data_IF_498087348663
#
_entry.id   IF_498087348663
#
_cell.length_a   1.000
_cell.length_b   1.000
_cell.length_c   1.000
_cell.angle_alpha   90.00
_cell.angle_beta   90.00
_cell.angle_gamma   90.00
#
_symmetry.space_group_name_H-M   'P 1'
#
loop_
_entity.id
_entity.type
_entity.pdbx_description
1 polymer ?
#
# COMPACT_ATOMS: atom_id res chain seq x y z
N UNK A 1 -13.42 -12.61 50.89
CA UNK A 1 -13.14 -11.09 49.98
C UNK A 1 -12.32 -11.42 48.94
N UNK A 2 -12.74 -12.35 47.48
CA UNK A 2 -11.23 -12.31 46.27
C UNK A 2 -11.76 -11.21 45.66
N UNK A 3 -10.76 -10.41 45.42
CA UNK A 3 -10.24 -8.86 44.77
C UNK A 3 -10.07 -9.74 43.73
N UNK A 4 -11.36 -10.02 42.64
CA UNK A 4 -11.33 -9.93 40.80
C UNK A 4 -10.50 -9.23 40.54
N UNK A 5 -9.05 -9.05 40.39
CA UNK A 5 -8.72 -8.15 38.87
C UNK A 5 -9.16 -8.46 37.71
N UNK A 6 -9.62 -7.57 37.41
CA UNK A 6 -10.12 -7.21 35.92
C UNK A 6 -8.71 -6.62 35.15
N UNK A 7 -8.35 -8.13 34.58
CA UNK A 7 -7.48 -7.32 33.35
C UNK A 7 -8.26 -7.92 31.98
N UNK A 8 -9.06 -6.54 32.23
CA UNK A 8 -9.66 -6.78 30.40
C UNK A 8 -9.45 -4.93 29.78
N UNK A 9 -8.06 -4.96 29.60
CA UNK A 9 -7.43 -3.77 29.20
C UNK A 9 -6.26 -3.73 28.61
N UNK A 10 -5.66 -4.12 28.26
CA UNK A 10 -4.02 -4.03 27.76
C UNK A 10 -3.84 -4.78 26.75
N UNK A 11 -4.52 -5.56 25.60
CA UNK A 11 -3.93 -6.41 24.68
C UNK A 11 -4.00 -5.62 23.01
N UNK A 12 -4.86 -4.18 23.49
CA UNK A 12 -4.94 -3.32 22.23
C UNK A 12 -3.74 -2.45 21.66
N UNK A 13 -3.16 -1.55 22.70
CA UNK A 13 -1.95 -1.11 22.30
C UNK A 13 -0.21 -1.61 22.12
N UNK A 14 -0.44 -3.15 22.43
CA UNK A 14 1.12 -3.81 22.07
C UNK A 14 0.94 -4.46 20.70
N UNK A 15 -0.27 -4.94 19.95
CA UNK A 15 -0.67 -5.45 18.94
C UNK A 15 -0.30 -4.35 17.49
N UNK A 16 -0.44 -2.89 17.73
CA UNK A 16 -0.43 -1.93 16.89
C UNK A 16 0.90 -1.15 17.15
N UNK A 17 1.73 -1.39 18.09
CA UNK A 17 2.87 -1.35 17.71
C UNK A 17 3.84 -2.44 17.45
N UNK A 18 3.51 -3.82 17.32
CA UNK A 18 4.23 -4.50 16.82
C UNK A 18 4.18 -4.81 15.52
N UNK A 19 2.47 -4.48 14.76
CA UNK A 19 2.39 -3.95 13.78
C UNK A 19 3.04 -2.95 13.03
N UNK A 20 3.19 -1.84 13.35
CA UNK A 20 4.21 -0.76 13.37
C UNK A 20 5.89 -1.52 13.19
N UNK A 21 6.18 -1.75 14.07
CA UNK A 21 7.89 -2.72 14.06
C UNK A 21 8.03 -3.09 12.99
N UNK A 22 6.21 -4.82 12.36
CA UNK A 22 7.36 -5.54 11.31
C UNK A 22 7.10 -4.56 10.20
N UNK A 23 6.06 -3.58 9.79
CA UNK A 23 6.19 -2.78 8.75
C UNK A 23 7.39 -1.86 8.99
N UNK A 24 8.24 -1.74 9.62
CA UNK A 24 9.52 -0.61 9.17
C UNK A 24 10.42 -1.85 9.02
N UNK A 25 10.51 -3.29 9.70
CA UNK A 25 11.21 -4.16 8.84
C UNK A 25 11.23 -4.53 7.32
N UNK A 26 9.69 -4.49 7.04
CA UNK A 26 9.11 -5.14 5.87
C UNK A 26 9.64 -3.93 4.85
N UNK A 27 9.33 -2.52 5.33
CA UNK A 27 9.86 -1.23 4.03
C UNK A 27 11.44 -1.32 3.67
N UNK A 28 12.16 -1.48 4.96
CA UNK A 28 13.74 -1.86 5.08
C UNK A 28 14.11 -2.92 4.28
N UNK A 29 14.01 -3.62 4.04
CA UNK A 29 13.77 -4.63 3.60
C UNK A 29 13.24 -4.44 1.57
N UNK A 30 12.07 -4.20 1.65
CA UNK A 30 11.77 -3.55 0.27
C UNK A 30 12.66 -2.73 -0.21
N UNK A 31 13.27 -2.01 0.68
CA UNK A 31 14.47 -1.25 -0.02
C UNK A 31 15.79 -1.29 -0.38
N UNK A 32 16.48 -2.92 0.19
CA UNK A 32 17.05 -3.53 0.02
C UNK A 32 16.87 -4.18 -1.12
N UNK A 33 16.06 -4.49 -1.95
CA UNK A 33 15.01 -5.55 -3.30
C UNK A 33 15.09 -6.83 -2.70
N UNK A 34 14.60 -6.98 -1.35
CA UNK A 34 14.01 -8.68 -1.00
C UNK A 34 13.34 -8.44 -1.75
N UNK A 35 12.54 -10.06 -2.31
CA UNK A 35 11.58 -10.07 -3.18
C UNK A 35 10.10 -10.39 -1.84
N UNK A 36 10.59 -11.47 -0.86
CA UNK A 36 9.63 -12.01 0.03
C UNK A 36 9.36 -10.65 0.82
N UNK A 37 9.63 -9.77 0.99
CA UNK A 37 9.63 -8.65 1.88
C UNK A 37 8.52 -7.12 0.85
N UNK A 38 8.57 -7.83 -0.38
CA UNK A 38 7.65 -6.70 -1.58
C UNK A 38 6.27 -8.03 -1.13
N UNK A 39 6.74 -9.21 -1.43
CA UNK A 39 5.00 -10.04 -1.17
C UNK A 39 4.29 -9.84 -0.05
N UNK A 40 5.26 -9.63 1.20
CA UNK A 40 4.84 -9.50 2.59
C UNK A 40 4.39 -7.96 2.40
N UNK A 41 4.67 -7.03 2.06
CA UNK A 41 3.87 -5.77 1.93
C UNK A 41 2.78 -5.53 0.90
N UNK A 42 2.62 -6.53 -0.53
CA UNK A 42 1.93 -6.58 -1.11
C UNK A 42 0.37 -6.88 -0.25
N UNK A 43 0.48 -8.01 0.41
CA UNK A 43 -0.30 -8.78 1.38
C UNK A 43 -0.80 -7.54 1.99
N UNK A 44 -0.33 -7.31 2.90
CA UNK A 44 -0.40 -6.35 4.25
C UNK A 44 -1.67 -5.18 3.60
N UNK A 45 -0.96 -4.53 2.26
CA UNK A 45 -1.91 -3.88 1.86
C UNK A 45 -2.89 -3.83 0.61
N UNK A 46 -3.10 -4.79 0.58
CA UNK A 46 -4.40 -5.78 -0.29
C UNK A 46 -5.75 -5.56 -0.19
N UNK A 47 -6.28 -5.46 1.13
CA UNK A 47 -7.75 -4.58 1.10
C UNK A 47 -7.58 -3.34 0.68
N UNK A 48 -6.67 -2.25 1.17
CA UNK A 48 -6.68 -1.12 0.11
C UNK A 48 -6.60 -1.05 -1.08
N UNK A 49 -5.90 -1.92 -1.67
CA UNK A 49 -5.47 -1.64 -2.75
C UNK A 49 -7.24 -2.39 -3.64
N UNK A 50 -7.27 -3.36 -3.26
CA UNK A 50 -8.46 -3.97 -4.18
C UNK A 50 -9.67 -2.85 -3.72
N UNK A 51 -9.78 -2.48 -2.35
CA UNK A 51 -10.87 -1.65 -2.10
C UNK A 51 -10.71 0.23 -2.65
N UNK A 52 -9.63 0.13 -3.50
CA UNK A 52 -9.35 1.55 -4.13
C UNK A 52 -9.47 1.11 -5.36
N UNK A 53 -9.49 -0.14 -6.15
CA UNK A 53 -9.89 -0.43 -7.85
C UNK A 53 -11.38 -0.96 -7.76
N UNK A 54 -12.02 -1.31 -6.96
CA UNK A 54 -13.61 -1.79 -6.94
C UNK A 54 -14.04 -0.60 -6.82
N UNK A 55 -13.46 1.10 -6.46
CA UNK A 55 -14.66 1.84 -6.19
C UNK A 55 -14.34 2.94 -7.62
N UNK A 56 -13.46 2.55 -8.49
CA UNK A 56 -13.02 2.75 -9.81
C UNK A 56 -13.73 1.93 -10.46
N UNK A 57 -13.75 0.86 -10.81
CA UNK A 57 -14.48 -0.26 -11.75
C UNK A 57 -15.37 -1.37 -10.99
N UNK A 58 -16.13 -1.92 -11.38
CA UNK A 58 -16.76 -3.20 -11.01
C UNK A 58 -16.79 -4.45 -12.44
N UNK A 59 -16.27 -4.17 -13.43
CA UNK A 59 -15.47 -4.81 -14.56
C UNK A 59 -14.27 -5.73 -13.73
N UNK A 60 -14.31 -6.61 -13.84
CA UNK A 60 -13.43 -7.36 -13.80
C UNK A 60 -11.58 -7.39 -14.44
N UNK A 61 -12.09 -7.02 -15.77
CA UNK A 61 -10.88 -7.10 -16.44
C UNK A 61 -9.98 -5.54 -16.27
N UNK A 62 -11.16 -4.66 -15.78
CA UNK A 62 -10.06 -3.28 -15.47
C UNK A 62 -9.89 -3.33 -14.08
N UNK A 63 -10.18 -4.19 -13.30
CA UNK A 63 -10.22 -4.22 -12.07
C UNK A 63 -8.80 -4.90 -11.52
N UNK A 64 -8.26 -5.91 -12.37
CA UNK A 64 -6.80 -6.80 -11.92
C UNK A 64 -5.72 -5.16 -12.53
N UNK A 65 -6.07 -4.63 -13.46
CA UNK A 65 -5.11 -3.53 -14.07
C UNK A 65 -5.00 -2.61 -12.94
N UNK A 66 -6.13 -2.09 -12.25
CA UNK A 66 -6.21 -1.27 -11.42
C UNK A 66 -5.49 -2.00 -10.34
N UNK A 67 -5.38 -2.95 -10.05
CA UNK A 67 -4.62 -3.59 -8.64
C UNK A 67 -3.38 -3.77 -8.93
N UNK A 68 -3.10 -4.07 -10.44
CA UNK A 68 -1.86 -4.22 -10.66
C UNK A 68 -1.11 -2.37 -10.87
N UNK A 69 -1.75 -1.71 -10.82
CA UNK A 69 -0.71 -0.57 -10.83
C UNK A 69 -0.96 0.34 -9.39
N UNK A 70 -2.15 -0.27 -8.46
CA UNK A 70 -2.15 -0.07 -6.97
C UNK A 70 -0.98 -0.22 -6.60
N UNK A 71 -0.16 -1.45 -6.83
CA UNK A 71 0.82 -2.35 -5.99
C UNK A 71 2.25 -1.44 -6.52
N UNK A 72 1.50 -1.73 -7.65
CA UNK A 72 3.43 -0.83 -8.63
C UNK A 72 3.52 0.83 -7.60
N UNK A 73 2.39 1.63 -7.26
CA UNK A 73 2.44 2.88 -6.63
C UNK A 73 3.01 2.43 -5.42
N UNK A 74 2.38 1.02 -4.50
CA UNK A 74 2.77 1.22 -3.24
C UNK A 74 3.90 0.79 -3.36
N UNK A 75 4.42 0.00 -4.15
CA UNK A 75 6.29 -0.33 -4.03
C UNK A 75 6.75 0.89 -4.71
N UNK A 76 6.53 1.60 -5.52
CA UNK A 76 7.18 2.86 -5.59
C UNK A 76 7.28 3.99 -4.07
N UNK A 77 6.28 4.09 -3.79
CA UNK A 77 6.47 4.96 -2.09
C UNK A 77 7.11 3.81 -1.20
N UNK A 78 7.17 2.35 -1.00
CA UNK A 78 7.88 1.56 -0.37
C UNK A 78 9.76 1.88 -0.50
N UNK A 79 9.91 1.85 -1.97
CA UNK A 79 11.15 2.61 -2.42
C UNK A 79 11.87 4.28 -2.12
N UNK A 80 10.76 4.82 -1.93
CA UNK A 80 11.16 6.50 -1.68
C UNK A 80 10.99 6.71 -0.32
N UNK A 81 9.97 5.90 0.49
CA UNK A 81 9.57 6.56 1.91
C UNK A 81 10.77 6.29 2.84
N UNK A 82 11.23 7.61 3.51
CA UNK A 82 12.32 8.19 4.54
C UNK A 82 11.47 7.25 5.84
N UNK A 83 11.75 6.53 6.34
CA UNK A 83 11.21 5.93 7.68
C UNK A 83 11.65 6.17 8.94
N UNK A 84 12.32 7.61 9.20
CA UNK A 84 12.49 8.72 10.13
C UNK A 84 11.62 9.47 10.75
N UNK A 85 11.09 9.23 11.54
CA UNK A 85 11.38 8.54 13.15
C UNK A 85 10.62 7.37 13.01
N UNK A 86 9.91 6.44 11.94
CA UNK A 86 8.55 5.38 12.04
C UNK A 86 7.97 5.58 10.93
N UNK A 87 7.28 4.41 10.85
CA UNK A 87 6.24 3.78 9.82
C UNK A 87 4.70 4.03 10.14
N UNK A 88 4.81 5.34 11.31
CA UNK A 88 3.27 5.86 11.34
C UNK A 88 2.67 6.27 10.31
N UNK A 89 3.62 7.05 9.40
CA UNK A 89 3.06 8.10 8.15
C UNK A 89 3.12 7.07 6.43
N UNK A 90 3.40 6.12 6.73
CA UNK A 90 3.23 5.00 5.15
C UNK A 90 2.59 4.85 4.71
N UNK A 91 1.46 4.43 5.87
CA UNK A 91 0.03 4.22 4.90
C UNK A 91 -0.49 5.58 4.38
N UNK A 92 -0.69 6.37 4.90
CA UNK A 92 -0.91 8.13 4.32
C UNK A 92 -0.15 8.37 3.21
N UNK A 93 1.24 8.43 3.46
CA UNK A 93 2.08 8.45 2.02
C UNK A 93 2.26 7.58 1.20
N UNK A 94 1.42 6.29 1.20
CA UNK A 94 1.51 5.56 -0.12
C UNK A 94 0.12 5.66 -0.66
N UNK A 95 -0.76 5.87 0.10
CA UNK A 95 -1.90 6.12 -0.42
C UNK A 95 -1.80 7.14 -1.80
N UNK A 96 -1.56 8.31 -1.42
CA UNK A 96 -0.85 9.45 -3.08
C UNK A 96 -0.23 8.78 -3.80
N UNK A 97 0.60 8.22 -3.46
CA UNK A 97 1.54 6.80 -5.02
C UNK A 97 0.22 5.92 -5.28
N UNK A 98 -0.25 5.49 -4.72
CA UNK A 98 -1.12 3.80 -5.12
C UNK A 98 -2.53 4.53 -5.70
N UNK A 99 -3.10 5.68 -5.16
CA UNK A 99 -4.30 6.52 -5.92
C UNK A 99 -3.31 7.30 -7.33
N UNK A 100 -2.30 7.79 -6.98
CA UNK A 100 -1.65 8.85 -8.15
C UNK A 100 -1.86 7.37 -9.56
N UNK A 101 -0.59 6.27 -9.14
CA UNK A 101 -0.70 5.21 -10.12
C UNK A 101 -1.86 4.57 -10.64
N UNK A 102 -2.95 4.57 -10.04
CA UNK A 102 -4.15 4.12 -10.33
C UNK A 102 -4.84 5.24 -11.39
N UNK A 103 -4.52 6.56 -11.24
CA UNK A 103 -5.54 7.03 -11.99
C UNK A 103 -4.18 7.63 -13.32
N UNK A 104 -3.29 7.45 -13.20
CA UNK A 104 -2.72 7.13 -14.80
C UNK A 104 -2.98 6.25 -15.92
N UNK A 105 -3.82 5.17 -15.39
CA UNK A 105 -4.27 3.87 -16.23
C UNK A 105 -5.59 4.79 -16.67
N UNK A 106 -6.19 5.51 -16.66
CA UNK A 106 -7.07 6.72 -17.21
C UNK A 106 -6.08 7.81 -18.53
N UNK A 107 -5.47 8.11 -17.94
CA UNK A 107 -4.24 8.88 -19.06
C UNK A 107 -3.83 8.26 -20.18
N UNK A 108 -4.17 7.29 -20.51
CA UNK A 108 -3.71 5.87 -21.10
C UNK A 108 -3.97 6.67 -22.59
N UNK A 109 -3.41 7.94 -23.22
CA UNK A 109 -3.61 8.72 -24.65
C UNK A 109 -1.78 9.25 -24.92
N UNK A 110 -1.05 8.59 -23.48
CA UNK A 110 0.48 9.98 -23.86
C UNK A 110 1.50 9.77 -24.27
N UNK A 111 1.87 8.85 -24.79
CA UNK A 111 2.63 8.21 -25.92
C UNK A 111 2.49 7.88 -27.31
N UNK A 112 1.67 7.24 -27.71
CA UNK A 112 1.33 6.93 -28.90
C UNK A 112 0.16 7.87 -29.30
N UNK A 113 -0.70 8.58 -28.52
CA UNK A 113 -1.37 9.60 -28.83
C UNK A 113 -0.51 10.90 -29.27
N UNK A 114 1.17 11.38 -28.89
CA UNK A 114 2.16 11.88 -29.62
C UNK A 114 3.06 11.84 -30.24
N UNK A 115 2.89 10.09 -30.80
CA UNK A 115 3.63 9.78 -31.71
C UNK A 115 2.68 9.73 -33.25
N UNK A 116 1.91 9.79 -32.86
CA UNK A 116 0.97 9.42 -34.38
C UNK A 116 -0.48 10.50 -34.14
N UNK A 117 -0.70 11.29 -33.52
CA UNK A 117 -1.65 12.63 -32.72
C UNK A 117 -1.75 13.82 -33.74
N UNK A 118 -1.17 13.79 -35.02
CA UNK A 118 -1.28 14.88 -36.50
C UNK A 118 -1.36 14.73 -37.60
N UNK A 119 -2.63 14.47 -37.63
CA UNK A 119 -3.19 13.98 -39.18
C UNK A 119 -4.40 14.58 -38.63
#
# INVERSE_FOLDING_TARGET
MKIGLNIQGMDGESDKAAEQRALDIILRNVQKGDWEAKDLLLKQFRTLVTSLAEKRTTDPAVLNKYTERGNEGLLKAARKFKPEPGADNFRIFALDHIESAMNQQDKGGGFLGRLFGKG
#
